data_IF_436809002459
#
_entry.id   IF_436809002459
#
_cell.length_a   1.000
_cell.length_b   1.000
_cell.length_c   1.000
_cell.angle_alpha   90.00
_cell.angle_beta   90.00
_cell.angle_gamma   90.00
#
_symmetry.space_group_name_H-M   'P 1'
#
loop_
_entity.id
_entity.type
_entity.pdbx_description
1 polymer ?
#
# COMPACT_ATOMS: atom_id res chain seq x y z
N UNK A 1 12.92 30.78 -13.09
CA UNK A 1 13.40 29.77 -12.06
C UNK A 1 11.75 29.13 -12.12
N UNK A 2 11.30 27.70 -12.43
CA UNK A 2 10.36 26.95 -11.94
C UNK A 2 10.64 26.40 -11.22
N UNK A 3 9.54 26.83 -9.87
CA UNK A 3 9.49 26.83 -8.79
C UNK A 3 8.55 25.27 -9.32
N UNK A 4 8.91 23.85 -8.91
CA UNK A 4 8.27 22.82 -8.87
C UNK A 4 7.95 22.32 -7.54
N UNK A 5 6.99 23.10 -7.06
CA UNK A 5 6.09 22.62 -6.32
C UNK A 5 5.72 21.23 -6.22
N UNK A 6 6.38 20.33 -6.32
CA UNK A 6 5.73 19.09 -6.06
C UNK A 6 5.39 18.70 -4.62
N UNK A 7 4.30 18.78 -4.10
CA UNK A 7 3.82 18.56 -2.62
C UNK A 7 3.46 17.53 -3.12
N UNK A 8 4.41 16.72 -2.09
CA UNK A 8 4.23 15.00 -1.70
C UNK A 8 3.05 14.88 -0.84
N UNK A 9 2.27 13.53 -1.56
CA UNK A 9 1.02 13.36 -0.25
C UNK A 9 1.27 11.61 -0.60
N UNK A 10 0.65 11.37 0.82
CA UNK A 10 0.36 9.89 1.04
C UNK A 10 -1.23 9.55 0.45
N UNK A 11 -0.84 8.25 -0.23
CA UNK A 11 -2.55 7.56 0.01
C UNK A 11 -2.75 6.55 0.25
N UNK A 12 -3.67 5.81 0.37
CA UNK A 12 -4.18 4.67 0.94
C UNK A 12 -4.63 3.84 0.08
N UNK A 13 -4.34 2.71 -0.87
CA UNK A 13 -4.56 1.97 -1.77
C UNK A 13 -4.91 0.79 -1.09
N UNK A 14 -6.09 -0.19 -1.25
CA UNK A 14 -6.70 -1.31 -0.70
C UNK A 14 -5.98 -2.30 -1.58
N UNK A 15 -5.57 -3.42 -1.00
CA UNK A 15 -5.06 -4.62 -1.46
C UNK A 15 -5.31 -5.74 -1.26
N UNK A 16 -5.14 -6.70 -1.50
CA UNK A 16 -5.53 -8.29 -1.02
C UNK A 16 -4.02 -9.30 -1.36
N UNK A 17 -4.01 -10.69 -0.15
CA UNK A 17 -3.10 -11.44 -0.72
C UNK A 17 -3.51 -12.40 -1.70
N UNK A 18 -3.09 -12.75 -2.68
CA UNK A 18 -3.38 -13.55 -3.82
C UNK A 18 -2.34 -14.85 -3.25
N UNK A 19 -1.24 -14.97 -2.60
CA UNK A 19 -0.52 -15.89 -1.70
C UNK A 19 1.39 -15.48 -2.13
N UNK A 20 1.78 -16.52 -2.20
CA UNK A 20 2.85 -16.82 -2.39
C UNK A 20 3.50 -17.60 -4.02
N UNK A 21 3.85 -16.77 -4.72
CA UNK A 21 4.02 -17.16 -6.17
C UNK A 21 5.51 -17.52 -5.94
N UNK A 22 6.33 -16.64 -4.89
CA UNK A 22 7.96 -16.89 -5.04
C UNK A 22 8.26 -16.85 -4.02
N UNK A 23 9.66 -17.73 -3.75
CA UNK A 23 10.12 -17.55 -2.57
C UNK A 23 10.68 -16.11 -2.14
N UNK A 24 10.33 -15.85 -0.27
CA UNK A 24 10.56 -14.98 0.11
C UNK A 24 9.33 -13.56 0.10
N UNK A 25 8.80 -13.97 -1.10
CA UNK A 25 7.67 -12.34 -2.01
C UNK A 25 6.34 -13.47 -1.46
N UNK A 26 5.54 -12.15 -1.20
CA UNK A 26 3.72 -12.78 -1.04
C UNK A 26 3.61 -11.43 -2.41
N UNK A 27 2.85 -12.16 -3.68
CA UNK A 27 1.99 -11.54 -4.49
C UNK A 27 0.73 -10.92 -3.38
N UNK A 28 0.59 -9.05 -3.65
CA UNK A 28 -0.44 -9.02 -3.18
C UNK A 28 -1.23 -8.29 -5.13
N UNK A 29 -2.66 -8.23 -4.73
CA UNK A 29 -3.52 -7.80 -5.77
C UNK A 29 -3.75 -6.16 -5.26
N UNK A 30 -3.09 -4.82 -5.71
CA UNK A 30 -3.79 -3.68 -5.72
C UNK A 30 -5.17 -3.05 -6.39
N UNK A 31 -5.85 -2.08 -5.67
CA UNK A 31 -6.84 -1.82 -6.32
C UNK A 31 -7.05 -0.27 -6.23
N UNK A 32 -6.20 0.40 -7.49
CA UNK A 32 -6.06 1.52 -6.52
C UNK A 32 -7.27 2.23 -7.42
N UNK A 33 -8.07 2.24 -7.93
CA UNK A 33 -9.58 2.50 -8.59
C UNK A 33 -9.71 2.62 -9.48
N UNK A 34 -11.00 2.96 -10.69
CA UNK A 34 -11.21 3.50 -11.89
C UNK A 34 -11.41 1.28 -12.87
N UNK A 35 -11.32 0.33 -11.92
CA UNK A 35 -11.60 -0.33 -12.41
C UNK A 35 -10.24 -1.37 -12.92
N UNK A 36 -8.97 -0.56 -12.40
CA UNK A 36 -7.73 -1.02 -12.49
C UNK A 36 -7.35 -2.01 -11.47
N UNK A 37 -6.49 -3.23 -11.95
CA UNK A 37 -6.15 -4.22 -11.04
C UNK A 37 -4.67 -4.53 -11.05
N UNK A 38 -3.74 -4.17 -10.10
CA UNK A 38 -2.01 -4.34 -10.30
C UNK A 38 -1.88 -5.29 -9.26
N UNK A 39 -0.72 -6.08 -9.50
CA UNK A 39 -0.45 -7.32 -9.29
C UNK A 39 1.24 -6.85 -8.59
N UNK A 40 1.64 -7.14 -7.57
CA UNK A 40 2.96 -6.49 -7.05
C UNK A 40 3.37 -7.58 -6.27
N UNK A 41 4.91 -7.81 -6.13
CA UNK A 41 5.46 -8.56 -5.34
C UNK A 41 5.99 -7.84 -4.29
N UNK A 42 5.80 -8.55 -2.80
CA UNK A 42 6.21 -7.62 -1.53
C UNK A 42 7.07 -8.66 -1.14
N UNK A 43 8.12 -8.22 -0.38
CA UNK A 43 8.77 -8.68 0.77
C UNK A 43 8.31 -9.44 1.70
N UNK A 44 8.50 -10.67 2.23
CA UNK A 44 7.49 -11.24 3.17
C UNK A 44 7.49 -10.47 4.50
N UNK A 45 8.74 -9.88 4.61
CA UNK A 45 9.56 -9.03 6.27
C UNK A 45 8.48 -7.72 6.25
N UNK A 46 7.60 -7.42 5.53
CA UNK A 46 7.32 -6.47 5.09
C UNK A 46 5.52 -6.36 5.30
N UNK A 47 5.42 -7.56 5.18
CA UNK A 47 3.80 -7.83 5.51
C UNK A 47 3.70 -8.34 6.85
N UNK A 48 3.27 -7.76 7.68
CA UNK A 48 2.76 -8.41 8.97
C UNK A 48 2.35 -9.90 8.96
N UNK A 49 2.48 -10.55 10.05
CA UNK A 49 1.96 -12.08 9.74
C UNK A 49 1.00 -12.29 9.95
N UNK A 50 0.22 -11.88 10.76
CA UNK A 50 -1.55 -11.96 10.66
C UNK A 50 -1.92 -11.70 9.49
N UNK A 51 -1.20 -10.93 8.64
CA UNK A 51 -2.00 -10.37 7.41
C UNK A 51 -1.55 -10.97 6.21
N UNK A 52 -0.40 -12.44 6.06
CA UNK A 52 -0.05 -13.07 5.04
C UNK A 52 -0.74 -14.21 4.71
N UNK A 53 -1.98 -14.49 4.80
CA UNK A 53 -2.31 -15.53 4.23
C UNK A 53 -3.68 -15.33 3.41
N UNK A 54 -3.42 -16.05 1.95
CA UNK A 54 -4.54 -15.68 1.08
C UNK A 54 -5.67 -15.33 1.30
N UNK A 55 -6.26 -14.12 0.23
CA UNK A 55 -7.30 -13.32 0.84
C UNK A 55 -7.14 -12.05 1.62
N UNK A 56 -6.43 -12.25 2.60
CA UNK A 56 -6.00 -11.03 3.54
C UNK A 56 -6.46 -9.89 3.08
N UNK A 57 -6.81 -8.74 3.67
CA UNK A 57 -7.21 -7.65 3.30
C UNK A 57 -6.39 -6.55 3.81
N UNK A 58 -5.94 -5.52 3.05
CA UNK A 58 -4.86 -4.30 3.68
C UNK A 58 -5.28 -3.17 3.00
N UNK A 59 -4.32 -1.95 3.84
CA UNK A 59 -4.34 -0.79 3.19
C UNK A 59 -2.22 -0.72 2.39
N UNK A 60 -1.67 -0.62 1.58
CA UNK A 60 -0.52 -0.43 1.36
C UNK A 60 -0.79 1.42 1.39
N UNK A 61 0.70 1.87 2.22
CA UNK A 61 0.47 3.55 1.92
C UNK A 61 1.75 3.99 0.93
N UNK A 62 1.27 4.76 -0.06
CA UNK A 62 1.70 4.88 -1.00
C UNK A 62 2.31 6.29 -0.51
N UNK A 63 3.62 6.72 -0.65
CA UNK A 63 4.07 8.21 -1.60
C UNK A 63 3.79 8.82 -2.36
N UNK A 64 3.32 9.84 -3.35
CA UNK A 64 3.49 10.08 -4.26
C UNK A 64 4.08 11.98 -4.24
N UNK A 65 4.54 12.17 -5.47
CA UNK A 65 4.86 11.59 -6.68
C UNK A 65 6.06 10.47 -6.29
N UNK A 66 6.05 9.25 -6.95
CA UNK A 66 7.09 8.37 -6.53
C UNK A 66 6.58 6.87 -6.42
N UNK A 67 5.36 6.69 -6.11
CA UNK A 67 4.89 5.29 -5.91
C UNK A 67 5.80 4.36 -4.77
N UNK A 68 6.55 5.39 -4.14
CA UNK A 68 7.24 4.45 -2.83
C UNK A 68 6.41 3.92 -1.87
N UNK A 69 6.73 2.46 -1.82
CA UNK A 69 5.67 1.68 -0.76
C UNK A 69 6.67 2.39 0.61
N UNK A 70 5.57 2.57 1.64
CA UNK A 70 5.96 3.05 2.61
C UNK A 70 6.19 2.30 3.74
N UNK A 71 4.45 1.82 3.96
CA UNK A 71 4.02 0.63 4.87
C UNK A 71 2.94 0.04 4.53
N UNK A 72 2.58 -1.31 5.63
CA UNK A 72 1.38 -1.93 5.23
C UNK A 72 0.50 -1.52 6.13
N UNK A 73 -0.97 -0.99 6.24
CA UNK A 73 -1.74 -0.02 7.29
C UNK A 73 -3.10 -1.52 7.31
N UNK A 74 -3.04 -1.64 8.90
CA UNK A 74 -4.67 -2.68 9.33
C UNK A 74 -5.97 -1.94 8.44
N UNK A 75 -7.22 -2.16 7.78
CA UNK A 75 -7.81 -2.03 7.45
C UNK A 75 -8.80 -0.07 8.59
N UNK A 76 -8.35 -0.45 9.63
CA UNK A 76 -8.94 0.68 11.13
C UNK A 76 -7.75 1.23 11.79
N UNK A 77 -6.29 1.24 10.88
CA UNK A 77 -5.21 1.48 10.97
C UNK A 77 -4.97 3.18 10.94
N UNK A 78 -4.47 4.34 12.57
CA UNK A 78 -4.91 5.45 12.16
C UNK A 78 -3.41 5.84 11.43
N UNK A 79 -3.11 6.40 10.35
CA UNK A 79 -2.29 6.80 9.78
C UNK A 79 -2.14 8.12 9.60
N UNK A 80 -0.72 9.24 11.01
CA UNK A 80 -0.99 10.44 10.83
C UNK A 80 -1.05 11.40 9.52
N UNK A 81 -0.26 10.91 8.55
CA UNK A 81 0.15 10.84 7.18
C UNK A 81 -1.28 11.72 6.57
N UNK A 82 -2.10 11.15 6.54
CA UNK A 82 -3.50 10.98 5.87
C UNK A 82 -4.48 11.52 6.51
N UNK A 83 -4.97 11.14 7.81
CA UNK A 83 -6.01 11.14 8.60
C UNK A 83 -5.33 12.67 9.62
N UNK A 84 -4.47 13.07 9.90
CA UNK A 84 -4.06 14.46 10.64
C UNK A 84 -4.92 15.56 9.97
N UNK A 85 -5.66 15.57 8.73
CA UNK A 85 -6.09 16.82 7.96
C UNK A 85 -7.73 16.79 7.92
N UNK A 86 -8.35 15.41 8.37
CA UNK A 86 -9.75 15.54 8.51
C UNK A 86 -10.31 16.08 9.96
N UNK A 87 -9.73 16.55 10.59
CA UNK A 87 -10.23 17.37 11.77
C UNK A 87 -10.97 18.74 12.16
#
# INVERSE_FOLDING_TARGET
MHQQDTSSFYVRVPARVLGCLRAGEITIILFPGHGLVLTEPIETYLIPESLRMPNSEFYVLFKHPGREMIRILRHNEFCPEIDANNK
#
